data_IF_485757911036
#
_entry.id   IF_485757911036
#
_cell.length_a   1.000
_cell.length_b   1.000
_cell.length_c   1.000
_cell.angle_alpha   90.00
_cell.angle_beta   90.00
_cell.angle_gamma   90.00
#
_symmetry.space_group_name_H-M   'P 1'
#
loop_
_entity.id
_entity.type
_entity.pdbx_description
1 polymer ?
#
# COMPACT_ATOMS: atom_id res chain seq x y z
N UNK A 1 0.51 53.08 -49.59
CA UNK A 1 -0.04 53.05 -47.94
C UNK A 1 -0.96 52.80 -48.25
N UNK A 2 -1.66 51.59 -47.80
CA UNK A 2 -1.10 50.25 -46.90
C UNK A 2 -2.22 49.15 -46.67
N UNK A 3 -1.81 48.21 -46.66
CA UNK A 3 -2.16 46.75 -46.39
C UNK A 3 -3.99 46.88 -45.95
N UNK A 4 -4.15 46.11 -46.83
CA UNK A 4 -4.12 44.11 -46.62
C UNK A 4 -4.42 43.84 -45.10
N UNK A 5 -6.30 43.87 -44.73
CA UNK A 5 -6.24 43.47 -43.64
C UNK A 5 -7.34 41.93 -44.03
N UNK A 6 -6.60 40.88 -43.76
CA UNK A 6 -7.19 39.82 -44.12
C UNK A 6 -7.69 39.28 -42.86
N UNK A 7 -8.84 38.92 -43.08
CA UNK A 7 -9.83 38.14 -41.98
C UNK A 7 -9.59 36.51 -41.92
N UNK A 8 -8.26 36.47 -40.70
CA UNK A 8 -7.77 35.25 -40.58
C UNK A 8 -8.94 34.37 -39.89
N UNK A 9 -9.62 33.43 -40.66
CA UNK A 9 -10.08 32.21 -40.22
C UNK A 9 -9.56 31.44 -39.06
N UNK A 10 -10.35 30.98 -38.12
CA UNK A 10 -9.79 30.39 -37.12
C UNK A 10 -9.74 29.37 -37.74
N UNK A 11 -9.13 28.35 -37.89
CA UNK A 11 -8.69 26.87 -38.10
C UNK A 11 -9.35 26.49 -37.45
N UNK A 12 -9.91 24.80 -37.97
CA UNK A 12 -10.68 23.94 -37.04
C UNK A 12 -9.82 23.10 -36.04
N UNK A 13 -8.91 23.69 -34.51
CA UNK A 13 -8.33 22.48 -34.25
C UNK A 13 -9.29 21.75 -34.07
N UNK A 14 -7.82 20.53 -34.99
CA UNK A 14 -8.36 19.17 -35.21
C UNK A 14 -7.57 18.61 -34.09
N UNK A 15 -9.34 18.09 -33.28
CA UNK A 15 -8.93 17.25 -31.93
C UNK A 15 -7.97 16.02 -32.21
N UNK A 16 -7.01 16.18 -32.01
CA UNK A 16 -5.66 15.14 -31.75
C UNK A 16 -5.37 14.80 -31.09
N UNK A 17 -5.82 13.79 -30.69
CA UNK A 17 -5.62 12.58 -29.37
C UNK A 17 -4.95 13.67 -28.52
N UNK A 18 -5.46 13.81 -27.42
CA UNK A 18 -5.20 13.33 -25.83
C UNK A 18 -4.99 11.52 -25.83
N UNK A 19 -3.59 11.24 -26.33
CA UNK A 19 -3.13 9.97 -25.88
C UNK A 19 -3.86 10.08 -24.27
N UNK A 20 -4.61 9.32 -23.63
CA UNK A 20 -4.60 9.20 -22.06
C UNK A 20 -3.98 8.07 -22.25
N UNK A 21 -2.42 8.55 -21.41
CA UNK A 21 -1.29 7.58 -20.59
C UNK A 21 -2.11 7.21 -19.56
N UNK A 22 -2.93 6.17 -19.63
CA UNK A 22 -3.48 5.33 -18.53
C UNK A 22 -2.22 5.38 -18.05
N UNK A 23 -1.82 5.43 -16.73
CA UNK A 23 -0.85 5.17 -15.88
C UNK A 23 -1.55 4.00 -15.17
N UNK A 24 -0.99 2.61 -15.49
CA UNK A 24 -1.90 1.45 -14.35
C UNK A 24 -1.84 2.00 -13.11
N UNK A 25 -3.24 2.58 -12.76
CA UNK A 25 -3.54 3.31 -11.23
C UNK A 25 -3.85 1.69 -10.37
N UNK A 26 -2.64 1.53 -10.11
CA UNK A 26 -2.08 -0.06 -9.31
C UNK A 26 -3.22 0.34 -8.02
N UNK A 27 -4.55 0.02 -8.46
CA UNK A 27 -5.74 0.70 -7.07
C UNK A 27 -5.39 -0.83 -5.66
N UNK A 28 -4.68 -0.75 -5.46
CA UNK A 28 -4.59 -1.35 -3.97
C UNK A 28 -6.15 -1.56 -3.28
N UNK A 29 -7.01 -2.40 -3.70
CA UNK A 29 -8.15 -3.15 -3.25
C UNK A 29 -8.06 -3.32 -1.73
N UNK A 30 -7.54 -2.91 -0.12
CA UNK A 30 -7.50 -3.18 0.88
C UNK A 30 -8.96 -3.33 1.49
N UNK A 31 -9.80 -3.66 0.37
CA UNK A 31 -11.49 -3.70 0.82
C UNK A 31 -11.92 -4.80 1.82
N UNK A 32 -11.17 -5.27 2.79
CA UNK A 32 -11.21 -6.91 3.29
C UNK A 32 -10.99 -6.18 4.48
N UNK A 33 -12.23 -6.26 5.02
CA UNK A 33 -12.61 -5.68 6.85
C UNK A 33 -11.89 -7.26 7.35
N UNK A 34 -10.83 -6.72 8.61
CA UNK A 34 -9.35 -7.45 8.84
C UNK A 34 -10.76 -8.41 9.61
N UNK A 35 -10.58 -9.26 10.09
CA UNK A 35 -11.25 -9.91 11.27
C UNK A 35 -10.65 -9.78 12.36
N UNK A 36 -11.27 -9.32 13.50
CA UNK A 36 -10.21 -9.13 15.10
C UNK A 36 -8.94 -10.00 14.90
N UNK A 37 -7.93 -9.84 15.36
CA UNK A 37 -6.76 -10.19 15.68
C UNK A 37 -7.29 -11.17 17.05
N UNK A 38 -6.70 -12.57 16.52
CA UNK A 38 -7.15 -13.57 17.33
C UNK A 38 -5.49 -14.08 17.99
N UNK A 39 -5.22 -13.92 19.12
CA UNK A 39 -4.19 -14.41 19.47
C UNK A 39 -3.21 -15.59 19.69
N UNK A 40 -4.42 -16.61 19.07
CA UNK A 40 -4.50 -17.93 19.32
C UNK A 40 -3.00 -18.83 18.98
N UNK A 41 -2.99 -18.08 17.74
CA UNK A 41 -1.57 -18.93 16.28
C UNK A 41 -1.60 -17.67 15.51
N UNK A 42 -0.29 -16.69 16.47
CA UNK A 42 0.41 -16.00 15.73
C UNK A 42 1.12 -16.02 14.26
N UNK A 43 1.91 -17.03 14.56
CA UNK A 43 2.30 -17.74 13.24
C UNK A 43 1.26 -17.64 11.51
N UNK A 44 0.29 -18.53 11.96
CA UNK A 44 -0.73 -18.61 10.83
C UNK A 44 -1.20 -17.37 10.31
N UNK A 45 -1.38 -16.63 11.25
CA UNK A 45 -1.95 -14.95 10.95
C UNK A 45 -1.19 -13.84 10.13
N UNK A 46 0.17 -14.36 10.34
CA UNK A 46 1.28 -13.78 9.83
C UNK A 46 1.04 -14.24 8.50
N UNK A 47 1.29 -15.57 7.90
CA UNK A 47 1.03 -16.75 7.00
C UNK A 47 -0.12 -16.01 6.29
N UNK A 48 -1.11 -15.72 6.77
CA UNK A 48 -2.34 -15.31 6.05
C UNK A 48 -2.34 -13.65 5.61
N UNK A 49 -1.72 -13.15 6.57
CA UNK A 49 -1.76 -11.58 5.91
C UNK A 49 -0.08 -11.43 4.80
N UNK A 50 0.63 -12.87 4.78
CA UNK A 50 1.83 -12.41 3.61
C UNK A 50 0.36 -13.01 2.31
N UNK A 51 0.23 -14.25 2.30
CA UNK A 51 -0.88 -14.39 1.28
C UNK A 51 -1.90 -12.78 0.88
N UNK A 52 -2.18 -12.15 1.70
CA UNK A 52 -3.27 -11.07 1.23
C UNK A 52 -2.09 -10.29 0.50
N UNK A 53 -0.79 -9.94 0.98
CA UNK A 53 0.56 -8.80 0.51
C UNK A 53 0.30 -9.41 -0.82
N UNK A 54 0.67 -10.88 -1.05
CA UNK A 54 0.98 -11.61 -2.21
C UNK A 54 -0.12 -11.15 -3.63
N UNK A 55 -1.25 -11.27 -2.78
CA UNK A 55 -2.53 -11.16 -3.95
C UNK A 55 -2.64 -9.86 -4.06
N UNK A 56 -2.73 -9.04 -3.52
CA UNK A 56 -2.51 -7.03 -3.45
C UNK A 56 -1.17 -6.78 -4.30
N UNK A 57 -0.41 -7.46 -4.63
CA UNK A 57 1.40 -7.24 -5.38
C UNK A 57 2.15 -6.32 -4.49
N UNK A 58 1.90 -6.40 -2.96
CA UNK A 58 2.39 -5.50 -1.79
C UNK A 58 3.89 -6.24 -1.93
N UNK A 59 5.23 -6.09 -2.41
CA UNK A 59 6.64 -6.84 -2.06
C UNK A 59 7.29 -5.98 -0.84
N UNK A 60 7.33 -4.13 -0.72
CA UNK A 60 7.41 -3.81 0.17
C UNK A 60 7.76 -3.78 1.29
N UNK A 61 8.96 -4.12 2.18
CA UNK A 61 8.94 -3.73 3.52
C UNK A 61 8.18 -2.83 4.26
N UNK A 62 8.05 -2.10 3.70
CA UNK A 62 8.14 -1.14 5.13
C UNK A 62 6.73 -1.06 4.65
N UNK A 63 6.04 -1.45 3.34
CA UNK A 63 4.37 -1.01 3.42
C UNK A 63 3.88 -2.00 3.97
N UNK A 64 4.10 -3.53 4.14
CA UNK A 64 3.94 -4.45 5.02
C UNK A 64 3.97 -4.02 6.06
N UNK A 65 5.04 -3.47 7.44
CA UNK A 65 5.49 -3.00 8.25
C UNK A 65 3.98 -2.17 8.64
N UNK A 66 3.86 -0.81 7.98
CA UNK A 66 2.87 -0.25 8.46
C UNK A 66 1.62 -0.75 8.46
N UNK A 67 1.32 -1.70 7.15
CA UNK A 67 0.15 -2.23 7.29
C UNK A 67 -0.56 -3.24 8.72
N UNK A 68 0.52 -4.09 9.17
CA UNK A 68 0.31 -4.70 10.12
C UNK A 68 0.50 -3.90 11.22
N UNK A 69 1.48 -2.69 11.59
CA UNK A 69 1.35 -2.28 12.66
C UNK A 69 -0.07 -1.18 12.52
N UNK A 70 -0.79 -0.70 11.50
CA UNK A 70 -1.95 0.13 11.93
C UNK A 70 -3.17 -0.50 11.68
N UNK A 71 -3.23 -1.99 11.80
CA UNK A 71 -4.05 -3.05 12.20
C UNK A 71 -3.92 -3.83 13.14
N UNK A 72 -2.87 -3.74 13.72
CA UNK A 72 -2.86 -4.67 15.43
C UNK A 72 -2.13 -3.26 16.10
N UNK A 73 -3.26 -2.15 16.72
CA UNK A 73 -3.04 -1.34 17.28
C UNK A 73 -2.95 -1.50 18.93
N UNK A 74 -3.75 -2.36 19.36
CA UNK A 74 -4.00 -3.13 20.59
C UNK A 74 -3.10 -3.97 20.87
N UNK A 75 -2.71 -4.83 20.01
CA UNK A 75 -1.54 -5.73 20.24
C UNK A 75 0.08 -5.18 20.48
N UNK A 76 0.23 -3.85 19.59
CA UNK A 76 1.59 -3.00 19.72
C UNK A 76 1.36 -2.58 20.61
N UNK A 77 0.12 -2.03 21.23
CA UNK A 77 0.22 -1.45 22.80
C UNK A 77 0.98 -2.08 23.79
N UNK A 78 0.10 -3.05 24.31
CA UNK A 78 1.05 -4.44 25.31
C UNK A 78 2.13 -5.07 24.63
N UNK A 79 2.67 -5.05 23.38
CA UNK A 79 3.88 -5.66 23.12
C UNK A 79 4.45 -4.68 21.94
N UNK A 80 5.27 -3.76 22.62
CA UNK A 80 5.39 -2.58 21.62
C UNK A 80 6.81 -3.48 20.69
N UNK A 81 7.33 -3.41 19.67
CA UNK A 81 7.75 -3.50 18.82
C UNK A 81 9.42 -3.16 19.14
N UNK A 82 10.86 -3.35 19.35
CA UNK A 82 11.76 -2.74 19.33
C UNK A 82 12.32 -1.31 18.01
N UNK A 83 12.74 -0.45 18.61
CA UNK A 83 13.22 0.51 17.47
C UNK A 83 13.47 0.20 16.04
N UNK A 84 12.91 0.58 15.00
CA UNK A 84 12.24 -0.15 13.77
C UNK A 84 14.03 -0.28 13.28
N UNK A 85 14.59 -0.63 12.86
CA UNK A 85 15.90 -1.06 12.25
C UNK A 85 16.09 -0.44 10.51
N UNK A 86 16.93 -0.01 10.36
CA UNK A 86 17.00 0.64 9.12
C UNK A 86 16.36 -0.75 7.88
N UNK A 87 16.51 -1.31 8.31
CA UNK A 87 16.10 -2.55 6.87
C UNK A 87 15.34 -3.83 8.07
N UNK A 88 14.40 -4.58 6.91
CA UNK A 88 13.45 -5.76 7.42
C UNK A 88 12.39 -5.35 8.72
N UNK A 89 11.89 -4.63 8.36
CA UNK A 89 11.39 -4.00 9.93
C UNK A 89 10.29 -4.64 9.86
N UNK A 90 9.42 -5.25 8.78
CA UNK A 90 8.35 -5.93 8.72
C UNK A 90 9.14 -7.58 9.40
N UNK A 91 10.23 -8.09 8.94
CA UNK A 91 10.44 -9.39 9.34
C UNK A 91 11.02 -9.72 10.42
N UNK A 92 11.64 -8.55 11.32
CA UNK A 92 11.95 -7.96 12.89
C UNK A 92 10.04 -8.58 13.95
N UNK A 93 9.74 -7.54 12.74
CA UNK A 93 8.23 -7.05 13.60
C UNK A 93 7.08 -8.38 13.97
N UNK A 94 7.08 -9.18 12.66
CA UNK A 94 6.74 -10.91 13.09
C UNK A 94 7.39 -11.51 13.94
N UNK A 95 8.78 -11.44 13.79
CA UNK A 95 9.29 -12.15 14.75
C UNK A 95 9.65 -12.29 15.85
N UNK A 96 9.51 -11.30 16.59
CA UNK A 96 8.98 -10.73 17.87
C UNK A 96 7.66 -11.00 18.22
N UNK A 97 6.59 -10.29 17.17
CA UNK A 97 5.37 -10.49 18.07
C UNK A 97 4.67 -11.93 17.89
N UNK A 98 5.35 -12.96 16.93
CA UNK A 98 5.15 -14.40 17.14
C UNK A 98 6.04 -15.09 18.62
N UNK A 99 7.01 -14.62 18.94
CA UNK A 99 7.34 -15.08 19.97
C UNK A 99 7.40 -14.81 21.33
N UNK A 100 6.31 -13.66 21.77
CA UNK A 100 5.82 -12.63 22.63
C UNK A 100 4.40 -13.53 23.08
N UNK A 101 3.94 -13.81 21.62
CA UNK A 101 2.46 -14.39 21.44
C UNK A 101 2.03 -15.62 22.07
N UNK A 102 3.37 -15.96 21.76
CA UNK A 102 3.56 -17.72 22.15
C UNK A 102 3.63 -18.24 23.62
N UNK A 103 4.46 -17.20 24.06
CA UNK A 103 4.92 -17.31 25.41
C UNK A 103 4.02 -17.05 26.37
N UNK A 104 3.16 -16.19 26.05
CA UNK A 104 1.49 -16.03 26.97
C UNK A 104 1.09 -17.35 27.66
#
# INVERSE_FOLDING_TARGET
MSEDQRQGDPAPITAKELSSGAVPQETFRVGARIPPFHDEKPALRFSQMEARFALANIKTDETKFYYVTGNLEDIITNHPPPPAPASDKYVKLKTELIQTLNEK
#
